data_IF_459614374083
#
_entry.id   IF_459614374083
#
_cell.length_a   1.000
_cell.length_b   1.000
_cell.length_c   1.000
_cell.angle_alpha   90.00
_cell.angle_beta   90.00
_cell.angle_gamma   90.00
#
_symmetry.space_group_name_H-M   'P 1'
#
loop_
_entity.id
_entity.type
_entity.pdbx_description
1 polymer ?
#
# COMPACT_ATOMS: atom_id res chain seq x y z
N UNK A 1 11.87 4.68 4.38
CA UNK A 1 10.64 4.08 4.59
C UNK A 1 9.53 4.56 3.77
N UNK A 2 8.60 5.34 4.08
CA UNK A 2 7.30 5.71 3.54
C UNK A 2 7.51 5.76 1.99
N UNK A 3 8.67 6.86 1.62
CA UNK A 3 9.04 6.79 -0.26
C UNK A 3 8.84 5.22 -0.83
N UNK A 4 9.75 4.81 -0.10
CA UNK A 4 10.38 3.14 -0.77
C UNK A 4 9.12 2.15 -0.87
N UNK A 5 8.31 2.63 0.61
CA UNK A 5 7.35 1.16 0.62
C UNK A 5 6.00 1.62 -0.65
N UNK A 6 5.48 2.89 0.19
CA UNK A 6 5.02 3.37 -0.80
C UNK A 6 4.75 3.20 -2.78
N UNK A 7 6.25 3.67 -3.06
CA UNK A 7 6.71 3.17 -4.15
C UNK A 7 6.35 1.91 -4.83
N UNK A 8 6.88 0.53 -3.89
CA UNK A 8 6.66 -0.75 -4.30
C UNK A 8 5.64 -0.85 -4.25
N UNK A 9 4.94 -0.72 -3.23
CA UNK A 9 3.61 -0.81 -3.85
C UNK A 9 2.43 -0.38 -4.71
N UNK A 10 2.69 1.43 -5.03
CA UNK A 10 2.34 1.39 -6.27
C UNK A 10 2.48 0.59 -7.66
N UNK A 11 4.00 -0.21 -7.87
CA UNK A 11 4.36 -0.96 -8.88
C UNK A 11 3.49 -1.82 -8.85
N UNK A 12 3.17 -3.09 -7.61
CA UNK A 12 2.05 -4.23 -7.63
C UNK A 12 0.43 -3.20 -7.87
N UNK A 13 0.25 -1.85 -7.66
CA UNK A 13 -1.18 -1.76 -8.27
C UNK A 13 -0.88 -1.62 -9.70
N UNK A 14 0.23 -1.22 -10.27
CA UNK A 14 0.69 -0.58 -11.72
C UNK A 14 0.28 -1.58 -12.66
N UNK A 15 1.50 -3.34 -11.98
CA UNK A 15 1.22 -4.15 -12.03
C UNK A 15 -0.51 -4.51 -12.73
N UNK A 16 -1.22 -4.67 -11.66
CA UNK A 16 -2.34 -5.21 -11.67
C UNK A 16 -3.38 -4.26 -12.53
N UNK A 17 -3.40 -2.72 -12.86
CA UNK A 17 -3.80 -2.10 -13.55
C UNK A 17 -3.71 -1.89 -15.10
N UNK A 18 -2.20 -1.78 -15.11
CA UNK A 18 -1.98 -1.44 -16.74
C UNK A 18 -1.33 -2.33 -17.27
N UNK A 19 -0.98 -3.65 -16.48
CA UNK A 19 -0.55 -4.76 -16.96
C UNK A 19 1.17 -4.36 -16.89
N UNK A 20 1.81 -3.54 -16.65
CA UNK A 20 3.08 -3.23 -16.70
C UNK A 20 4.30 -3.71 -15.92
N UNK A 21 5.34 -3.60 -15.62
CA UNK A 21 6.73 -3.84 -14.80
C UNK A 21 6.60 -5.15 -14.87
N UNK A 22 6.58 -5.99 -15.59
CA UNK A 22 6.66 -7.43 -16.19
C UNK A 22 4.88 -7.85 -15.11
N UNK A 23 4.27 -7.27 -15.04
CA UNK A 23 2.97 -8.19 -14.44
C UNK A 23 1.83 -8.33 -15.32
N UNK A 24 0.72 -8.46 -14.98
CA UNK A 24 -0.38 -8.64 -15.60
C UNK A 24 -1.71 -8.08 -15.32
N UNK A 25 -2.38 -7.37 -16.14
CA UNK A 25 -3.72 -6.82 -15.81
C UNK A 25 -5.01 -7.98 -14.92
N UNK A 26 -5.23 -7.17 -13.53
CA UNK A 26 -6.29 -8.49 -13.18
C UNK A 26 -7.45 -7.39 -13.58
N UNK A 27 -7.99 -6.85 -13.99
CA UNK A 27 -8.97 -6.21 -14.35
C UNK A 27 -10.18 -7.27 -14.75
N UNK A 28 -10.38 -8.48 -14.76
CA UNK A 28 -11.33 -8.66 -15.28
C UNK A 28 -12.24 -9.56 -13.93
N UNK A 29 -11.31 -9.45 -12.57
CA UNK A 29 -11.94 -9.56 -11.62
C UNK A 29 -12.06 -8.38 -10.64
N UNK A 30 -12.95 -8.25 -9.88
CA UNK A 30 -13.66 -7.16 -8.95
C UNK A 30 -12.39 -6.79 -7.87
N UNK A 31 -11.80 -8.05 -7.41
CA UNK A 31 -10.71 -8.03 -6.25
C UNK A 31 -9.44 -7.72 -6.65
N UNK A 32 -9.21 -8.06 -7.44
CA UNK A 32 -8.08 -7.73 -8.72
C UNK A 32 -7.98 -6.74 -8.95
N UNK A 33 -9.22 -5.53 -9.64
CA UNK A 33 -9.38 -4.39 -9.92
C UNK A 33 -9.06 -3.56 -8.63
N UNK A 34 -10.19 -4.01 -7.52
CA UNK A 34 -10.26 -3.04 -6.32
C UNK A 34 -8.58 -2.86 -5.75
N UNK A 35 -7.92 -4.26 -5.48
CA UNK A 35 -6.52 -4.51 -5.08
C UNK A 35 -5.58 -3.17 -6.26
N UNK A 36 -5.83 -3.28 -7.31
CA UNK A 36 -4.73 -2.39 -8.45
C UNK A 36 -5.03 -0.98 -7.64
N UNK A 37 -6.74 -0.52 -7.87
CA UNK A 37 -6.52 0.40 -7.26
C UNK A 37 -6.14 0.58 -6.26
N UNK A 38 -5.98 -0.14 -4.70
CA UNK A 38 -5.63 0.76 -3.77
C UNK A 38 -4.29 0.47 -3.96
N UNK A 39 -4.12 -0.47 -4.39
CA UNK A 39 -2.74 -0.37 -4.26
C UNK A 39 -1.70 0.84 -5.12
N UNK A 40 -2.10 0.96 -5.97
CA UNK A 40 -1.44 2.39 -6.90
C UNK A 40 -2.09 3.44 -6.52
N UNK A 41 -3.14 3.62 -6.12
CA UNK A 41 -3.58 4.65 -5.35
C UNK A 41 -3.24 5.27 -3.82
N UNK A 42 -3.30 4.48 -2.76
CA UNK A 42 -2.65 4.26 -1.40
C UNK A 42 -0.98 4.49 -1.66
N UNK A 43 -0.45 3.71 -2.58
CA UNK A 43 1.50 3.68 -2.34
C UNK A 43 1.68 4.77 -2.82
N UNK A 44 1.07 5.87 -3.97
CA UNK A 44 1.33 6.94 -4.68
C UNK A 44 1.03 8.02 -3.03
N UNK A 45 -0.03 7.72 -2.16
CA UNK A 45 -0.34 8.90 -1.50
C UNK A 45 0.36 8.34 -0.36
N UNK A 46 0.84 7.42 -0.15
CA UNK A 46 1.47 7.43 1.10
C UNK A 46 3.34 7.36 0.53
N UNK A 47 3.61 7.42 -0.87
CA UNK A 47 4.72 8.01 -1.31
C UNK A 47 5.13 9.03 -1.48
N UNK A 48 4.23 10.08 -1.69
CA UNK A 48 3.97 11.54 -1.57
C UNK A 48 3.64 12.32 -0.13
N UNK A 49 2.76 11.79 0.58
CA UNK A 49 2.63 12.17 1.94
C UNK A 49 1.45 13.02 2.65
N UNK A 50 0.45 12.72 1.14
CA UNK A 50 -1.06 13.44 0.86
C UNK A 50 -1.81 12.09 1.55
N UNK A 51 -2.52 12.58 2.87
CA UNK A 51 -3.51 11.90 3.13
C UNK A 51 -2.73 10.56 3.95
N UNK A 52 -1.77 9.98 4.53
CA UNK A 52 -0.84 9.10 4.40
C UNK A 52 -0.88 8.52 5.33
N UNK A 53 -1.60 8.56 6.25
CA UNK A 53 -2.02 7.95 7.29
C UNK A 53 -3.22 7.46 7.14
N UNK A 54 -4.10 7.83 6.46
CA UNK A 54 -5.74 7.22 5.86
C UNK A 54 -5.19 6.54 5.08
N UNK A 55 -4.33 6.72 3.90
CA UNK A 55 -4.32 5.37 3.02
C UNK A 55 -2.85 4.46 3.44
N UNK A 56 -2.27 4.35 4.27
CA UNK A 56 -1.22 3.67 4.56
C UNK A 56 -2.48 2.50 5.82
N UNK A 57 -3.77 3.34 6.51
CA UNK A 57 -4.72 2.33 7.35
C UNK A 57 -5.23 1.12 6.46
N UNK A 58 -5.80 2.12 5.15
CA UNK A 58 -6.57 1.12 4.35
C UNK A 58 -5.36 0.38 3.63
N UNK A 59 -3.92 0.33 3.27
CA UNK A 59 -3.51 -0.14 2.05
C UNK A 59 -3.10 -2.02 3.51
N UNK A 60 -3.22 -1.36 4.79
CA UNK A 60 -2.82 -2.28 5.85
C UNK A 60 -3.95 -3.20 5.63
N UNK A 61 -5.07 -2.97 5.69
CA UNK A 61 -6.21 -3.71 5.86
C UNK A 61 -6.69 -4.28 3.99
N UNK A 62 -5.91 -3.96 3.19
CA UNK A 62 -6.22 -5.02 2.12
C UNK A 62 -5.24 -5.89 2.38
N UNK A 63 -3.93 -5.65 2.78
CA UNK A 63 -2.63 -7.00 2.74
C UNK A 63 -3.23 -7.67 4.08
N UNK A 64 -3.62 -7.05 4.73
CA UNK A 64 -4.31 -8.57 5.92
C UNK A 64 -5.66 -9.23 5.23
N UNK A 65 -6.13 -8.86 3.96
CA UNK A 65 -7.16 -9.53 3.41
C UNK A 65 -6.55 -10.22 2.78
N UNK A 66 -5.51 -9.94 1.73
CA UNK A 66 -4.60 -10.69 1.06
C UNK A 66 -3.93 -11.98 1.92
N UNK A 67 -3.58 -11.67 2.93
CA UNK A 67 -2.65 -12.66 3.52
C UNK A 67 -4.31 -13.68 3.94
N UNK A 68 -4.72 -13.27 4.67
CA UNK A 68 -6.02 -14.21 5.40
C UNK A 68 -6.86 -15.09 4.17
N UNK A 69 -7.29 -14.70 2.83
CA UNK A 69 -7.49 -15.02 1.61
C UNK A 69 -6.79 -16.34 0.64
N UNK A 70 -5.79 -15.48 0.49
CA UNK A 70 -4.32 -16.18 -0.43
C UNK A 70 -3.24 -16.79 0.46
N UNK A 71 -3.22 -16.49 1.64
CA UNK A 71 -1.95 -17.26 2.08
C UNK A 71 -2.24 -18.36 3.37
N UNK A 72 -2.84 -18.07 4.19
CA UNK A 72 -3.21 -18.46 5.54
C UNK A 72 -3.36 -20.04 5.34
N UNK A 73 -4.46 -20.18 4.53
CA UNK A 73 -4.72 -21.99 4.25
C UNK A 73 -3.46 -22.53 4.23
N UNK A 74 -2.55 -21.76 3.45
CA UNK A 74 -1.66 -22.56 2.80
C UNK A 74 -0.41 -23.18 4.03
N UNK A 75 -0.37 -23.14 5.01
CA UNK A 75 0.22 -23.15 6.16
C UNK A 75 0.07 -22.51 6.85
N UNK A 76 1.01 -22.78 8.39
CA UNK A 76 1.15 -21.91 9.54
C UNK A 76 2.51 -20.12 9.49
N UNK A 77 3.27 -20.79 9.51
CA UNK A 77 3.82 -20.07 8.98
C UNK A 77 4.53 -19.07 7.61
N UNK A 78 4.25 -17.92 7.68
CA UNK A 78 4.31 -16.77 6.62
C UNK A 78 5.20 -17.06 5.43
N UNK A 79 6.52 -17.89 5.92
CA UNK A 79 7.61 -17.73 4.81
C UNK A 79 7.25 -19.34 4.06
N UNK A 80 6.57 -20.55 4.95
CA UNK A 80 6.15 -21.42 4.45
C UNK A 80 4.63 -21.37 3.31
N UNK A 81 4.26 -20.47 3.50
CA UNK A 81 3.20 -20.27 2.98
C UNK A 81 2.95 -18.73 1.83
N UNK A 82 4.23 -18.69 1.58
CA UNK A 82 4.20 -17.36 0.94
C UNK A 82 3.70 -15.78 1.11
N UNK A 83 3.02 -15.83 2.14
CA UNK A 83 2.41 -14.56 2.37
C UNK A 83 3.65 -13.68 3.37
N UNK A 84 4.83 -13.59 3.46
CA UNK A 84 5.63 -12.94 4.45
C UNK A 84 5.38 -11.80 3.59
N UNK A 85 5.52 -11.08 2.67
CA UNK A 85 5.35 -9.25 1.70
C UNK A 85 4.20 -9.57 2.23
N UNK A 86 3.09 -10.04 2.70
CA UNK A 86 1.94 -9.50 2.69
C UNK A 86 1.92 -9.08 4.13
N UNK A 87 2.34 -9.88 5.30
CA UNK A 87 2.47 -9.83 6.34
C UNK A 87 3.38 -8.34 6.75
N UNK A 88 4.26 -8.34 5.77
CA UNK A 88 5.05 -6.97 6.42
C UNK A 88 4.56 -5.67 5.52
N UNK A 89 4.34 -5.59 4.44
CA UNK A 89 3.12 -4.63 3.73
C UNK A 89 2.22 -3.86 5.06
N UNK A 90 1.60 -5.44 5.07
CA UNK A 90 0.42 -5.13 6.43
C UNK A 90 0.95 -3.94 7.40
N UNK A 91 2.01 -4.99 8.10
CA UNK A 91 2.21 -4.06 9.63
C UNK A 91 3.10 -3.02 9.25
N UNK A 92 3.84 -2.66 8.41
CA UNK A 92 4.65 -1.40 7.67
C UNK A 92 3.55 -0.21 7.50
N UNK A 93 2.35 -0.92 7.03
CA UNK A 93 1.32 0.50 6.82
C UNK A 93 0.92 0.88 8.00
N UNK A 94 0.57 -0.28 8.24
CA UNK A 94 -0.45 0.09 9.89
C UNK A 94 1.08 0.76 11.09
N UNK A 95 2.07 0.86 10.85
CA UNK A 95 3.04 1.34 11.78
C UNK A 95 3.16 3.36 10.97
N UNK A 96 3.09 3.10 9.56
CA UNK A 96 2.96 4.59 9.26
C UNK A 96 1.48 5.71 9.22
N UNK A 97 0.55 4.29 9.66
CA UNK A 97 -0.62 5.16 9.82
C UNK A 97 -0.51 5.57 11.22
N UNK A 98 0.06 4.85 12.23
CA UNK A 98 0.07 5.47 13.75
C UNK A 98 1.29 6.60 13.79
N UNK A 99 2.63 7.02 13.02
CA UNK A 99 2.63 7.90 12.64
C UNK A 99 2.80 9.34 12.35
N UNK A 100 1.63 8.65 11.53
CA UNK A 100 0.73 9.95 10.80
C UNK A 100 1.71 10.64 9.74
N UNK A 101 1.60 12.06 9.04
CA UNK A 101 1.94 12.25 8.08
C UNK A 101 3.64 12.72 7.92
N UNK A 102 4.21 12.60 9.01
CA UNK A 102 5.77 12.66 8.92
C UNK A 102 5.86 14.49 9.30
N UNK A 103 7.63 14.32 8.83
CA UNK A 103 8.11 15.98 8.92
C UNK A 103 8.22 16.31 7.14
N UNK A 104 7.89 15.28 6.61
CA UNK A 104 8.22 15.29 5.06
C UNK A 104 6.94 15.56 4.37
N UNK A 105 5.98 15.72 4.88
CA UNK A 105 4.36 15.59 4.03
C UNK A 105 4.08 16.73 3.26
N UNK A 106 3.64 16.55 1.76
CA UNK A 106 3.38 17.47 1.27
C UNK A 106 1.89 18.84 2.04
N UNK A 107 1.42 17.84 2.79
CA UNK A 107 0.59 18.82 4.02
C UNK A 107 1.41 19.78 4.71
N UNK A 108 2.53 19.57 5.68
CA UNK A 108 3.10 19.97 6.53
C UNK A 108 3.99 21.83 5.75
N UNK A 109 4.26 21.19 4.09
CA UNK A 109 4.78 22.28 3.61
C UNK A 109 3.60 23.53 2.76
N UNK A 110 2.55 22.97 2.73
CA UNK A 110 1.05 24.06 2.90
C UNK A 110 1.17 24.50 3.75
N UNK A 111 1.04 23.91 5.09
CA UNK A 111 0.65 24.74 6.37
C UNK A 111 2.05 25.75 6.85
N UNK A 112 2.98 25.70 5.73
CA UNK A 112 4.31 26.50 5.83
C UNK A 112 4.20 27.54 5.64
N UNK A 113 3.69 27.94 4.43
CA UNK A 113 3.24 29.50 3.38
C UNK A 113 2.43 30.32 4.59
N UNK A 114 3.01 31.37 5.13
CA UNK A 114 1.70 32.10 5.63
C UNK A 114 1.27 32.99 4.63
N UNK A 115 -0.17 33.01 4.91
CA UNK A 115 -0.79 34.40 4.54
C UNK A 115 0.21 35.30 4.42
N UNK A 116 -0.05 35.98 3.43
CA UNK A 116 0.15 37.19 2.13
C UNK A 116 -0.46 38.14 2.67
#
# INVERSE_FOLDING_TARGET
MRIVVGFLFACHGAQKLFGVLGGRKELHDIQGALAGVIEFGAGIAVAIGFFSAIAAFIASGEMAVAYFKAHASRGFWPIVNRGELAVLYCFVFLYIATQGDGRLSFRRLIQKSPPK
#
